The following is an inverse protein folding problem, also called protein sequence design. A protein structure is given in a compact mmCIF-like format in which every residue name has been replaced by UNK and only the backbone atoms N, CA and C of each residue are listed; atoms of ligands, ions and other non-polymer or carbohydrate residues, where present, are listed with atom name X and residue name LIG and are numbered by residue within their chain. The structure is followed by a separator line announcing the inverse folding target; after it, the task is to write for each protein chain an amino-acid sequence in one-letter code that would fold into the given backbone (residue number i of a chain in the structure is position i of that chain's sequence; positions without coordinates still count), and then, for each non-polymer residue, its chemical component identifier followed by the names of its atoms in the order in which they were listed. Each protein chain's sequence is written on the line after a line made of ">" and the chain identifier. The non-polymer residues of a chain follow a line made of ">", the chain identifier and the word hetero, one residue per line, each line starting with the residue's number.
data_IF_240371449342
#
_entry.id   IF_240371449342
#
_cell.length_a   1.000
_cell.length_b   1.000
_cell.length_c   1.000
_cell.angle_alpha   90.00
_cell.angle_beta   90.00
_cell.angle_gamma   90.00
#
_symmetry.space_group_name_H-M   'P 1'
#
loop_
_entity.id
_entity.type
_entity.pdbx_description
1 polymer ?
#
# COMPACT_ATOMS: atom_id res chain seq x y z
N UNK A 1 -1.04 5.59 16.06
CA UNK A 1 -2.52 5.33 15.29
C UNK A 1 -2.17 6.03 14.06
N UNK A 2 -2.95 5.30 12.91
CA UNK A 2 -3.14 6.31 11.21
C UNK A 2 -4.68 6.40 10.72
N UNK A 3 -4.68 7.68 11.53
CA UNK A 3 -6.34 7.43 11.28
C UNK A 3 -6.75 8.37 9.60
N UNK A 4 -5.87 9.23 9.32
CA UNK A 4 -6.22 9.76 7.84
C UNK A 4 -5.88 8.97 6.98
N UNK A 5 -4.65 8.02 6.97
CA UNK A 5 -4.32 6.72 6.43
C UNK A 5 -5.17 5.42 6.06
N UNK A 6 -5.52 5.04 7.44
CA UNK A 6 -6.69 4.38 7.18
C UNK A 6 -8.11 4.24 6.54
N UNK A 7 -8.62 6.13 7.43
CA UNK A 7 -9.49 6.35 6.27
C UNK A 7 -9.70 6.34 5.16
N UNK A 8 -8.25 6.58 4.25
CA UNK A 8 -8.22 6.85 3.08
C UNK A 8 -8.57 5.53 2.36
N UNK A 9 -8.14 4.39 3.34
CA UNK A 9 -7.77 3.13 2.65
C UNK A 9 -8.96 2.47 2.56
N UNK A 10 -9.53 2.63 3.78
CA UNK A 10 -10.80 2.54 3.81
C UNK A 10 -12.09 2.49 3.03
N UNK A 11 -11.80 3.91 2.79
CA UNK A 11 -12.74 4.75 1.52
C UNK A 11 -12.51 4.12 0.42
N UNK A 12 -11.49 3.98 -0.31
CA UNK A 12 -11.27 3.50 -1.60
C UNK A 12 -11.49 2.00 -1.56
N UNK A 13 -11.29 1.01 -0.53
CA UNK A 13 -11.67 -0.31 -0.35
C UNK A 13 -12.95 -0.71 -0.03
N UNK A 14 -14.01 0.01 0.07
CA UNK A 14 -15.73 0.43 0.54
C UNK A 14 -15.74 1.00 -1.19
N UNK A 15 -14.93 1.49 -1.85
CA UNK A 15 -15.87 1.84 -3.33
C UNK A 15 -14.98 1.08 -4.15
N UNK A 16 -14.58 -0.14 -4.03
CA UNK A 16 -13.98 -1.18 -4.82
C UNK A 16 -13.19 -0.76 -5.78
N UNK A 17 -12.04 0.80 -5.16
CA UNK A 17 -10.96 0.93 -5.85
C UNK A 17 -10.01 0.07 -6.82
N UNK A 18 -9.83 -0.59 -5.50
CA UNK A 18 -8.23 -1.53 -5.74
C UNK A 18 -8.64 -3.52 -6.96
N UNK A 19 -9.98 -2.80 -7.22
CA UNK A 19 -10.76 -3.92 -7.76
C UNK A 19 -9.89 -4.34 -9.32
N UNK A 20 -9.46 -5.35 -9.61
CA UNK A 20 -8.58 -5.43 -10.90
C UNK A 20 -7.88 -4.34 -11.36
N UNK A 21 -6.50 -3.76 -10.13
CA UNK A 21 -5.39 -3.38 -9.96
C UNK A 21 -4.63 -4.28 -10.38
N UNK A 22 -3.62 -4.29 -10.63
CA UNK A 22 -1.78 -4.70 -10.60
C UNK A 22 -1.09 -4.25 -9.40
N UNK A 23 -0.36 -5.44 -8.88
CA UNK A 23 1.15 -5.42 -8.45
C UNK A 23 1.69 -4.84 -9.55
N UNK A 24 2.21 -3.54 -9.83
CA UNK A 24 2.59 -2.53 -10.68
C UNK A 24 4.10 -3.40 -10.51
N UNK A 25 4.20 -3.35 -9.37
CA UNK A 25 6.30 -3.14 -9.23
C UNK A 25 6.45 -4.75 -8.15
N UNK A 26 7.03 -5.60 -8.22
CA UNK A 26 7.48 -6.91 -7.68
C UNK A 26 8.89 -6.86 -7.96
N UNK A 27 9.55 -6.78 -6.87
CA UNK A 27 11.46 -7.22 -6.43
C UNK A 27 11.47 -7.95 -5.49
N UNK A 28 12.81 -8.24 -5.64
CA UNK A 28 13.05 -9.26 -4.23
C UNK A 28 12.75 -8.34 -2.62
N UNK A 29 12.48 -7.55 -2.57
CA UNK A 29 12.61 -6.41 -1.76
C UNK A 29 11.16 -5.44 -1.50
N UNK A 30 10.00 -5.30 -2.20
CA UNK A 30 8.87 -4.79 -2.35
C UNK A 30 8.27 -5.46 -3.42
N UNK A 31 6.91 -5.63 -2.61
CA UNK A 31 5.40 -5.90 -3.31
C UNK A 31 4.86 -4.22 -3.32
N UNK A 32 4.74 -3.67 -4.43
CA UNK A 32 3.72 -2.19 -4.42
C UNK A 32 2.28 -2.59 -5.39
N UNK A 33 1.49 -2.30 -5.35
CA UNK A 33 0.33 -1.96 -6.05
C UNK A 33 -0.41 -0.88 -5.66
N UNK A 34 -2.11 -1.15 -6.40
CA UNK A 34 -2.89 0.26 -5.61
C UNK A 34 -2.99 1.39 -6.81
N UNK A 35 -2.12 1.08 -7.83
CA UNK A 35 -2.31 2.27 -8.81
C UNK A 35 -2.95 1.77 -9.87
N UNK A 36 -4.51 2.74 -10.49
CA UNK A 36 -5.06 2.25 -11.44
C UNK A 36 -4.92 2.30 -13.24
N UNK A 37 -3.33 3.40 -13.14
CA UNK A 37 -2.48 3.31 -14.34
C UNK A 37 -1.41 1.90 -14.49
N UNK A 38 -1.46 1.30 -13.62
CA UNK A 38 -0.66 0.27 -13.22
C UNK A 38 1.14 0.62 -13.68
N UNK A 39 1.16 1.65 -14.37
CA UNK A 39 3.22 2.48 -14.16
C UNK A 39 3.80 3.18 -13.48
N UNK A 40 3.19 3.08 -11.87
CA UNK A 40 3.36 4.11 -10.77
C UNK A 40 3.16 5.67 -10.43
N UNK A 41 2.29 5.94 -11.53
CA UNK A 41 1.60 7.41 -11.21
C UNK A 41 0.40 7.23 -11.27
N UNK A 42 -0.42 6.26 -11.06
CA UNK A 42 -1.97 6.83 -11.34
C UNK A 42 -2.33 6.66 -9.83
N UNK A 43 -3.66 7.46 -9.29
CA UNK A 43 -4.29 7.81 -7.89
C UNK A 43 -5.62 8.35 -8.12
N UNK A 44 -6.05 8.32 -6.85
CA UNK A 44 -7.44 8.98 -6.75
C UNK A 44 -7.86 10.04 -6.88
N UNK A 45 -6.98 10.78 -7.76
CA UNK A 45 -7.17 12.67 -7.44
C UNK A 45 -7.22 13.48 -6.51
N UNK A 46 -6.58 12.80 -5.09
CA UNK A 46 -6.12 13.52 -4.12
C UNK A 46 -5.03 12.85 -3.35
N UNK A 47 -4.19 13.38 -2.50
CA UNK A 47 -2.98 13.16 -1.82
C UNK A 47 -3.74 13.16 0.15
N UNK A 48 -2.92 12.34 0.79
CA UNK A 48 -3.33 12.55 2.17
C UNK A 48 -1.79 12.58 2.70
N UNK A 49 -1.83 13.61 3.93
CA UNK A 49 -0.52 13.71 4.32
C UNK A 49 0.47 12.61 5.39
N UNK A 50 1.70 12.76 5.78
CA UNK A 50 2.00 11.69 6.24
C UNK A 50 1.68 11.55 7.52
N UNK A 51 1.66 10.79 8.27
CA UNK A 51 0.98 9.71 9.35
C UNK A 51 2.44 8.56 9.90
N UNK A 52 3.00 9.19 11.00
CA UNK A 52 4.03 8.25 11.46
C UNK A 52 4.03 7.98 12.88
N UNK A 53 4.21 6.71 13.43
CA UNK A 53 4.53 6.93 14.82
C UNK A 53 5.83 6.41 15.05
N UNK A 54 6.80 6.62 16.27
CA UNK A 54 7.62 5.35 16.76
C UNK A 54 7.43 3.76 16.84
N UNK A 55 6.15 3.44 17.16
CA UNK A 55 5.50 2.19 17.43
C UNK A 55 5.43 1.50 16.32
N UNK A 56 5.20 1.87 14.95
CA UNK A 56 4.77 1.36 14.14
C UNK A 56 5.49 0.83 13.10
N UNK A 57 6.08 -0.50 12.62
CA UNK A 57 7.23 -0.53 12.12
C UNK A 57 6.69 -1.55 11.00
N UNK A 58 7.75 -0.97 9.66
CA UNK A 58 7.87 -1.96 8.38
C UNK A 58 8.54 -3.22 9.24
N UNK A 59 7.48 -4.20 9.78
CA UNK A 59 7.76 -5.72 9.68
C UNK A 59 7.51 -6.21 8.71
N UNK A 60 7.51 -7.84 8.44
CA UNK A 60 7.34 -8.85 7.72
C UNK A 60 5.62 -8.94 7.68
N UNK A 61 4.89 -8.56 6.29
CA UNK A 61 3.61 -8.31 6.51
C UNK A 61 2.89 -7.43 6.76
N UNK A 62 3.77 -6.38 6.97
CA UNK A 62 3.43 -4.52 7.55
C UNK A 62 2.99 -4.48 5.82
N UNK A 63 1.69 -3.56 6.18
CA UNK A 63 1.46 -2.43 5.23
C UNK A 63 1.14 -0.88 5.38
N UNK A 64 2.07 -0.48 4.36
CA UNK A 64 2.57 0.96 4.30
C UNK A 64 2.46 1.52 3.16
N UNK A 65 1.73 3.10 2.85
CA UNK A 65 1.53 4.14 2.08
C UNK A 65 2.73 3.90 1.06
N UNK A 66 2.48 3.63 0.23
CA UNK A 66 3.94 4.60 -0.92
C UNK A 66 3.03 6.26 -1.12
N UNK A 67 4.27 6.83 -1.54
CA UNK A 67 4.43 8.11 -1.77
C UNK A 67 5.76 8.50 -2.78
N UNK A 68 5.32 9.64 -3.56
CA UNK A 68 6.43 10.37 -3.87
C UNK A 68 7.32 10.92 -2.42
N UNK A 69 8.63 11.90 -3.36
CA UNK A 69 9.68 12.20 -2.79
C UNK A 69 8.41 13.59 -1.36
N UNK A 70 7.70 13.92 -1.90
CA UNK A 70 6.71 15.06 -1.08
C UNK A 70 6.51 13.83 -0.17
N UNK A 71 6.26 14.43 2.21
CA UNK A 71 5.71 13.26 2.49
C UNK A 71 4.21 13.47 2.66
N UNK A 72 3.69 14.68 2.32
CA UNK A 72 2.15 14.80 1.67
C UNK A 72 1.64 14.54 0.62
N UNK A 73 2.06 13.30 -0.26
CA UNK A 73 1.66 12.69 -1.15
C UNK A 73 1.21 11.36 -1.65
N UNK A 74 0.85 10.81 -0.59
CA UNK A 74 0.46 9.41 -0.13
C UNK A 74 -1.42 9.57 -0.50
N UNK A 75 -1.61 8.47 -1.72
CA UNK A 75 -2.34 8.73 -2.29
C UNK A 75 -3.82 7.14 -2.19
N UNK A 76 -3.28 6.17 -3.31
CA UNK A 76 -3.86 5.00 -3.44
C UNK A 76 -2.74 3.88 -3.61
N UNK A 77 -1.62 4.19 -3.61
CA UNK A 77 -0.48 3.39 -3.74
C UNK A 77 -0.18 2.80 -2.19
N UNK A 78 -0.18 1.42 -2.33
CA UNK A 78 0.90 0.57 -0.66
C UNK A 78 1.62 0.00 -1.46
N UNK A 79 2.14 -0.76 -0.35
CA UNK A 79 3.41 -1.58 -0.37
C UNK A 79 3.85 -2.80 0.84
N UNK A 80 4.12 -3.57 0.30
CA UNK A 80 4.62 -4.74 1.61
C UNK A 80 6.01 -4.70 1.74
N UNK A 81 6.58 -4.47 2.50
CA UNK A 81 8.53 -4.74 2.86
C UNK A 81 8.36 -4.66 4.37
N UNK A 82 9.90 -5.16 4.50
CA UNK A 82 10.26 -5.62 6.11
C UNK A 82 11.21 -4.73 6.56
N UNK A 83 11.46 -3.31 5.92
CA UNK A 83 12.32 -2.14 6.17
C UNK A 83 11.36 -0.89 5.95
N UNK A 84 12.20 0.62 5.73
CA UNK A 84 11.60 1.46 5.98
C UNK A 84 11.22 2.22 6.77
N UNK A 85 11.29 1.51 8.46
CA UNK A 85 10.95 2.09 9.40
C UNK A 85 10.70 4.10 9.22
N UNK A 86 10.16 4.46 10.19
CA UNK A 86 9.60 5.84 10.26
C UNK A 86 9.51 6.78 9.24
N UNK A 87 9.79 6.49 7.90
CA UNK A 87 9.87 6.94 6.34
C UNK A 87 8.06 6.80 5.78
N UNK A 88 7.43 6.03 6.30
CA UNK A 88 6.01 5.92 5.50
C UNK A 88 5.26 5.43 6.17
N UNK A 89 4.08 5.64 6.50
CA UNK A 89 2.54 5.21 6.94
C UNK A 89 2.31 4.22 7.18
N UNK A 90 3.24 3.13 8.46
CA UNK A 90 2.49 1.85 8.60
C UNK A 90 1.70 1.41 9.12
N UNK A 91 0.31 1.05 8.39
CA UNK A 91 -1.06 1.02 8.73
C UNK A 91 -1.95 -0.38 8.79
N UNK A 92 -1.55 -1.08 8.32
CA UNK A 92 -2.18 -2.29 8.41
C UNK A 92 -1.30 -3.37 8.61
N UNK A 93 -1.15 -4.84 9.02
CA UNK A 93 -0.33 -6.22 8.79
C UNK A 93 -1.46 -6.73 8.14
N UNK A 94 -0.70 -7.82 7.39
CA UNK A 94 -1.64 -9.12 7.19
C UNK A 94 -1.26 -10.29 8.14
N UNK A 95 -2.82 -10.92 8.48
CA UNK A 95 -2.60 -11.35 9.18
C UNK A 95 -2.73 -13.19 8.76
N UNK A 96 -3.14 -13.49 7.54
CA UNK A 96 -3.50 -14.40 6.74
C UNK A 96 -2.39 -14.65 5.35
N UNK A 97 -2.20 -15.63 5.02
CA UNK A 97 -2.10 -15.92 3.41
C UNK A 97 -0.59 -15.29 3.38
N UNK A 98 0.05 -15.53 3.94
CA UNK A 98 1.40 -14.82 3.33
C UNK A 98 2.67 -15.24 2.55
N UNK A 99 2.46 -16.77 2.74
CA UNK A 99 2.43 -17.72 1.59
C UNK A 99 1.94 -17.19 0.05
N UNK A 100 0.85 -16.80 -0.09
CA UNK A 100 0.13 -16.44 -1.20
C UNK A 100 1.57 -14.88 -1.74
N UNK A 101 1.57 -14.01 -0.53
CA UNK A 101 2.05 -12.91 -0.25
C UNK A 101 3.46 -13.02 -0.85
N UNK A 102 4.12 -14.00 -0.80
CA UNK A 102 5.87 -14.69 -0.96
C UNK A 102 5.55 -14.79 -2.78
N UNK A 103 4.37 -15.02 -3.17
CA UNK A 103 4.28 -15.81 -4.57
C UNK A 103 3.88 -14.77 -5.84
N UNK A 104 3.53 -13.56 -4.96
CA UNK A 104 3.00 -12.59 -5.69
C UNK A 104 4.10 -12.28 -6.78
N UNK A 105 3.71 -12.09 -8.29
CA UNK A 105 4.61 -12.00 -9.11
C UNK A 105 3.91 -10.47 -10.11
N UNK A 106 5.32 -9.69 -10.50
CA UNK A 106 4.31 -8.47 -11.41
C UNK A 106 3.72 -8.75 -12.46
N UNK A 107 2.31 -7.78 -12.09
CA UNK A 107 1.39 -7.99 -12.95
C UNK A 107 0.21 -8.61 -12.25
N UNK A 108 0.11 -9.26 -11.18
CA UNK A 108 -1.08 -10.10 -10.96
C UNK A 108 -1.90 -8.93 -10.02
N UNK A 109 -3.10 -9.87 -9.93
CA UNK A 109 -3.68 -8.84 -10.03
C UNK A 109 -5.17 -8.94 -8.31
N UNK A 110 -5.46 -7.61 -8.16
CA UNK A 110 -6.15 -7.65 -6.91
C UNK A 110 -7.58 -7.79 -7.69
N UNK A 111 -7.68 -9.11 -7.70
CA UNK A 111 -9.17 -9.28 -8.24
C UNK A 111 -10.80 -8.93 -7.46
N UNK A 112 -10.78 -8.94 -6.17
CA UNK A 112 -11.59 -8.35 -5.53
C UNK A 112 -11.19 -7.91 -4.28
N UNK A 113 -11.56 -6.77 -3.70
CA UNK A 113 -11.47 -6.10 -1.94
C UNK A 113 -12.70 -6.54 -1.71
N UNK A 114 -12.86 -6.92 0.02
CA UNK A 114 -14.30 -7.37 0.56
C UNK A 114 -13.94 -7.39 2.28
#
# INVERSE_FOLDING_TARGET
>A
MMPITVGNFEKLFKSNFYNNLTFHRVEDWVIQGGDPLGNGTGGPDWTIPLEVTPTLKNVRGALAMARSSDPNSADSQFYIAPWLDGQYAVFGKITQGMDIVDKIEIGDKIISVK
#
